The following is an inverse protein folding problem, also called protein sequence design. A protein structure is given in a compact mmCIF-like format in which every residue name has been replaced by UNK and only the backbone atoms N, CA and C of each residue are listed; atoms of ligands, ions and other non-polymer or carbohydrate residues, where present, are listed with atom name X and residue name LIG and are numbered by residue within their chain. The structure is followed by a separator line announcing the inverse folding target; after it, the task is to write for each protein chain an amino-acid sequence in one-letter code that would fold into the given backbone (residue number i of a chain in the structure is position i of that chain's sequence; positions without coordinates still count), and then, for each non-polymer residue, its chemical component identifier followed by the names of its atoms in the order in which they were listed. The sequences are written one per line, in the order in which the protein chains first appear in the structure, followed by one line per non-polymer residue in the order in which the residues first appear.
data_IF_517054969575
#
_entry.id   IF_517054969575
#
_cell.length_a   1.000
_cell.length_b   1.000
_cell.length_c   1.000
_cell.angle_alpha   90.00
_cell.angle_beta   90.00
_cell.angle_gamma   90.00
#
_symmetry.space_group_name_H-M   'P 1'
#
loop_
_entity.id
_entity.type
_entity.pdbx_description
1 polymer ?
#
# COMPACT_ATOMS: atom_id res chain seq x y z
N UNK A 1 3.96 -28.36 10.47
CA UNK A 1 4.31 -28.13 9.12
C UNK A 1 2.97 -26.99 8.64
N UNK A 2 3.49 -26.08 7.81
CA UNK A 2 2.91 -25.02 7.11
C UNK A 2 1.61 -25.43 5.88
N UNK A 3 0.54 -26.13 6.37
CA UNK A 3 0.20 -26.87 5.62
C UNK A 3 -0.59 -25.26 4.35
N UNK A 4 -0.08 -24.38 4.57
CA UNK A 4 -1.06 -23.39 3.57
C UNK A 4 -0.70 -23.77 2.16
N UNK A 5 0.78 -24.68 1.82
CA UNK A 5 0.87 -24.37 0.53
C UNK A 5 0.51 -25.54 -0.31
N UNK A 6 0.17 -27.14 0.68
CA UNK A 6 -0.41 -28.16 0.09
C UNK A 6 -2.07 -27.44 -0.79
N UNK A 7 -2.50 -26.48 0.11
CA UNK A 7 -3.72 -26.80 -0.83
C UNK A 7 -4.38 -24.68 -1.72
N UNK A 8 -2.71 -24.46 -1.73
CA UNK A 8 -3.26 -23.08 -2.50
C UNK A 8 -2.50 -23.37 -3.93
N UNK A 9 -4.43 -22.62 -4.72
CA UNK A 9 -4.31 -22.98 -6.08
C UNK A 9 -3.21 -21.83 -7.01
N UNK A 10 -3.02 -20.54 -5.76
CA UNK A 10 -2.46 -19.16 -6.34
C UNK A 10 -1.02 -19.12 -5.35
N UNK A 11 0.29 -18.50 -5.81
CA UNK A 11 1.15 -18.33 -4.54
C UNK A 11 1.85 -16.82 -5.49
N UNK A 12 2.38 -16.26 -4.16
CA UNK A 12 3.08 -15.20 -4.96
C UNK A 12 4.59 -15.58 -4.43
N UNK A 13 5.40 -15.67 -5.56
CA UNK A 13 6.95 -15.23 -5.54
C UNK A 13 7.67 -14.39 -4.90
N UNK A 14 8.14 -14.10 -4.33
CA UNK A 14 8.46 -12.47 -3.73
C UNK A 14 10.26 -12.71 -3.54
N UNK A 15 11.02 -11.70 -3.99
CA UNK A 15 12.56 -11.43 -3.86
C UNK A 15 12.64 -10.01 -3.75
N UNK A 16 13.28 -10.56 -2.20
CA UNK A 16 14.02 -9.53 -1.54
C UNK A 16 14.87 -8.28 -1.67
N UNK A 17 14.92 -8.11 -3.21
CA UNK A 17 15.90 -7.34 -3.73
C UNK A 17 15.10 -5.95 -4.25
N UNK A 18 15.88 -4.94 -4.46
CA UNK A 18 15.20 -3.84 -5.27
C UNK A 18 13.38 -3.45 -5.17
N UNK A 19 13.18 -3.32 -4.07
CA UNK A 19 11.76 -2.71 -3.40
C UNK A 19 10.40 -3.89 -3.12
N UNK A 20 10.84 -5.20 -2.85
CA UNK A 20 10.59 -6.35 -2.79
C UNK A 20 9.59 -6.53 -4.03
N UNK A 21 9.90 -6.32 -5.31
CA UNK A 21 8.86 -7.35 -6.49
C UNK A 21 8.65 -8.77 -6.09
N UNK A 22 7.30 -8.71 -6.47
CA UNK A 22 6.72 -10.13 -6.74
C UNK A 22 5.57 -10.95 -7.72
N UNK A 23 5.84 -11.75 -8.44
CA UNK A 23 5.08 -12.33 -9.47
C UNK A 23 3.83 -12.93 -8.38
N UNK A 24 2.71 -12.52 -8.91
CA UNK A 24 1.57 -13.83 -8.65
C UNK A 24 1.72 -15.10 -10.03
N UNK A 25 1.33 -16.02 -9.70
CA UNK A 25 1.42 -17.54 -10.16
C UNK A 25 0.62 -18.34 -9.69
N UNK A 26 1.37 -19.76 -10.23
CA UNK A 26 1.28 -21.16 -10.08
C UNK A 26 2.35 -21.86 -9.43
N UNK A 27 2.29 -22.74 -8.38
CA UNK A 27 3.61 -23.32 -7.87
C UNK A 27 3.61 -25.21 -8.39
N UNK A 28 4.19 -25.30 -9.54
CA UNK A 28 3.54 -26.34 -9.41
C UNK A 28 4.94 -27.76 -8.30
N UNK A 29 3.86 -27.78 -7.64
CA UNK A 29 4.66 -28.90 -6.22
C UNK A 29 5.44 -30.40 -6.94
N UNK A 30 4.89 -30.79 -7.86
CA UNK A 30 5.73 -31.98 -8.06
C UNK A 30 7.33 -31.36 -8.98
N UNK A 31 7.22 -30.73 -9.57
CA UNK A 31 8.36 -30.01 -9.99
C UNK A 31 9.13 -29.09 -9.43
N UNK A 32 8.61 -28.44 -8.58
CA UNK A 32 8.83 -27.30 -7.97
C UNK A 32 9.49 -25.96 -8.52
N UNK A 33 7.95 -25.87 -9.53
CA UNK A 33 8.55 -24.65 -10.23
C UNK A 33 7.58 -24.09 -10.06
N UNK A 34 7.85 -22.42 -10.47
CA UNK A 34 6.67 -21.41 -10.28
C UNK A 34 6.61 -20.54 -11.82
N UNK A 35 5.19 -20.57 -12.07
CA UNK A 35 4.97 -19.95 -13.31
C UNK A 35 3.95 -19.00 -13.33
N UNK A 36 4.62 -17.44 -13.45
CA UNK A 36 4.08 -16.81 -13.13
C UNK A 36 2.65 -16.46 -14.08
N UNK A 37 1.47 -15.63 -13.54
CA UNK A 37 0.26 -15.78 -14.22
C UNK A 37 0.28 -14.99 -15.53
N UNK A 38 0.18 -15.19 -17.27
CA UNK A 38 0.15 -15.18 -17.70
C UNK A 38 1.40 -15.21 -18.70
N UNK A 39 2.57 -16.05 -17.83
CA UNK A 39 3.46 -16.53 -18.51
C UNK A 39 3.07 -18.12 -19.54
N UNK A 40 4.26 -18.08 -20.51
CA UNK A 40 3.61 -19.21 -21.63
C UNK A 40 4.25 -20.23 -20.82
N UNK A 41 3.87 -21.34 -20.98
CA UNK A 41 4.09 -22.67 -20.94
C UNK A 41 5.81 -23.23 -21.39
N UNK A 42 6.47 -23.23 -20.12
CA UNK A 42 8.38 -23.71 -20.47
C UNK A 42 8.85 -22.20 -20.78
N UNK A 43 8.16 -21.03 -20.57
CA UNK A 43 9.20 -19.77 -20.60
C UNK A 43 9.77 -19.45 -19.78
N UNK A 44 10.69 -18.65 -20.23
CA UNK A 44 11.81 -18.15 -19.01
C UNK A 44 11.37 -16.66 -18.25
N UNK A 45 12.38 -16.55 -17.80
CA UNK A 45 11.95 -15.39 -16.89
C UNK A 45 11.79 -13.99 -17.13
N UNK A 46 12.90 -14.16 -18.72
CA UNK A 46 13.32 -12.62 -20.09
C UNK A 46 11.65 -12.33 -20.50
N UNK A 47 10.56 -13.59 -20.16
CA UNK A 47 9.87 -13.38 -21.35
C UNK A 47 8.31 -12.78 -20.00
N UNK A 48 8.44 -13.12 -19.12
CA UNK A 48 7.35 -13.07 -17.86
C UNK A 48 7.52 -11.34 -18.22
N UNK A 49 6.13 -11.39 -17.56
CA UNK A 49 5.95 -9.70 -16.95
C UNK A 49 6.35 -9.06 -16.10
N UNK A 50 6.90 -7.93 -16.28
CA UNK A 50 7.38 -7.26 -15.22
C UNK A 50 7.22 -7.58 -13.35
N UNK A 51 7.29 -7.92 -12.38
CA UNK A 51 7.05 -8.00 -11.10
C UNK A 51 6.14 -6.47 -10.99
N UNK A 52 5.08 -7.33 -9.71
CA UNK A 52 4.34 -5.88 -8.70
C UNK A 52 5.23 -5.74 -7.79
N UNK A 53 5.62 -4.23 -7.66
CA UNK A 53 6.49 -3.71 -6.85
C UNK A 53 5.35 -3.41 -5.49
N UNK A 54 5.73 -3.95 -4.59
CA UNK A 54 5.04 -4.34 -3.29
C UNK A 54 4.75 -3.25 -2.25
N UNK A 55 5.76 -2.10 -2.41
CA UNK A 55 6.01 -0.53 -1.27
C UNK A 55 6.92 0.09 -2.51
N UNK A 56 6.71 1.08 -1.40
CA UNK A 56 8.02 1.96 -2.49
C UNK A 56 8.99 1.93 -1.90
N UNK A 57 10.19 3.25 -2.00
CA UNK A 57 11.70 2.68 -2.08
C UNK A 57 12.60 2.56 -0.43
N UNK A 58 11.74 2.71 0.19
CA UNK A 58 12.07 3.13 1.85
C UNK A 58 11.29 1.87 2.86
N UNK A 59 10.92 0.80 2.19
CA UNK A 59 10.49 -0.69 2.45
C UNK A 59 11.79 -1.38 2.24
N UNK A 60 12.25 -2.29 2.99
CA UNK A 60 13.37 -3.24 3.39
C UNK A 60 12.74 -4.36 4.08
N UNK A 61 13.57 -6.07 4.33
CA UNK A 61 13.14 -6.47 5.04
C UNK A 61 11.74 -7.10 4.70
N UNK A 62 11.21 -7.62 4.12
CA UNK A 62 9.50 -8.00 3.89
C UNK A 62 9.91 -9.48 4.61
N UNK A 63 8.95 -9.61 5.99
CA UNK A 63 8.58 -10.93 5.73
C UNK A 63 7.63 -11.50 6.29
N UNK A 64 6.85 -12.31 5.26
CA UNK A 64 5.38 -12.89 5.14
C UNK A 64 5.37 -14.19 5.85
N UNK A 65 6.37 -14.39 6.58
CA UNK A 65 6.44 -16.13 6.80
C UNK A 65 5.59 -15.74 8.48
N UNK A 66 4.75 -14.84 9.05
CA UNK A 66 3.66 -14.76 9.65
C UNK A 66 2.46 -15.13 9.81
N UNK A 67 1.93 -16.35 10.14
CA UNK A 67 0.62 -16.62 9.82
C UNK A 67 -0.19 -16.65 11.44
N UNK A 68 -1.61 -16.79 11.43
CA UNK A 68 -2.40 -17.39 12.71
C UNK A 68 -3.90 -17.14 12.31
N UNK A 69 -4.46 -17.93 13.12
CA UNK A 69 -5.83 -18.14 12.29
C UNK A 69 -6.89 -17.41 13.21
N UNK A 70 -6.36 -16.12 12.99
CA UNK A 70 -7.68 -15.19 13.29
C UNK A 70 -8.04 -14.28 11.99
N UNK A 71 -8.40 -14.73 11.14
CA UNK A 71 -8.89 -14.80 10.49
C UNK A 71 -10.59 -14.90 10.39
N UNK A 72 -11.57 -14.53 9.27
CA UNK A 72 -12.62 -14.70 9.48
C UNK A 72 -13.21 -16.25 9.54
N UNK A 73 -13.90 -16.55 10.39
CA UNK A 73 -14.29 -18.21 10.94
C UNK A 73 -13.01 -19.26 11.20
N UNK A 74 -11.83 -18.22 11.78
CA UNK A 74 -10.55 -19.18 12.13
C UNK A 74 -9.78 -19.19 10.86
N UNK A 75 -10.17 -18.88 9.44
CA UNK A 75 -9.71 -18.92 8.39
C UNK A 75 -7.53 -18.37 8.82
N UNK A 76 -7.00 -18.97 8.13
CA UNK A 76 -5.85 -18.56 7.99
C UNK A 76 -5.28 -17.27 7.71
N UNK A 77 -4.57 -16.22 8.16
CA UNK A 77 -4.23 -15.11 7.68
C UNK A 77 -2.69 -15.26 7.46
N UNK A 78 -2.20 -14.29 6.59
CA UNK A 78 -0.77 -13.93 5.75
C UNK A 78 -0.70 -12.43 6.67
N UNK A 79 0.44 -12.62 7.52
CA UNK A 79 0.92 -11.98 8.07
C UNK A 79 2.16 -11.31 6.96
N UNK A 80 2.53 -9.76 7.32
CA UNK A 80 3.57 -9.27 7.08
C UNK A 80 4.58 -8.15 7.60
N UNK A 81 5.19 -7.85 7.79
CA UNK A 81 5.66 -6.72 8.24
C UNK A 81 7.25 -6.22 7.88
N UNK A 82 7.62 -4.95 7.18
CA UNK A 82 8.89 -4.71 6.89
C UNK A 82 9.49 -3.48 7.57
N UNK A 83 10.60 -3.83 7.15
CA UNK A 83 11.88 -2.88 7.47
C UNK A 83 11.91 -1.20 7.05
N UNK A 84 11.04 -0.02 7.53
CA UNK A 84 10.86 1.21 6.90
C UNK A 84 12.68 1.97 6.82
N UNK A 85 12.75 2.07 5.91
CA UNK A 85 15.11 2.48 5.86
C UNK A 85 15.16 3.81 6.13
N UNK A 86 14.26 4.47 6.63
CA UNK A 86 14.34 5.89 6.97
C UNK A 86 15.44 6.20 7.78
N UNK A 87 15.86 7.74 7.53
CA UNK A 87 16.91 8.29 8.22
C UNK A 87 16.46 8.49 10.28
N UNK A 88 17.60 9.04 10.53
CA UNK A 88 17.62 9.00 12.23
C UNK A 88 16.80 10.37 12.31
N UNK A 89 15.91 9.98 13.27
CA UNK A 89 14.83 11.32 13.43
C UNK A 89 16.02 12.39 13.82
N UNK A 90 15.23 13.78 13.50
CA UNK A 90 16.53 14.69 14.49
C UNK A 90 15.96 14.63 15.55
N UNK A 91 14.75 14.67 16.08
CA UNK A 91 14.98 14.34 17.66
C UNK A 91 16.02 13.51 18.02
N UNK A 92 16.47 12.67 17.92
CA UNK A 92 17.57 10.93 17.81
C UNK A 92 18.25 11.60 17.71
N UNK A 93 18.91 12.58 16.85
CA UNK A 93 20.35 13.01 16.09
C UNK A 93 21.46 13.44 17.48
N UNK A 94 22.80 13.52 17.16
CA UNK A 94 23.32 13.67 18.16
C UNK A 94 23.56 14.59 19.39
N UNK A 95 22.78 15.38 18.78
CA UNK A 95 22.55 16.98 19.66
C UNK A 95 20.66 16.89 20.07
N UNK A 96 20.26 15.76 19.84
CA UNK A 96 18.59 15.93 20.00
C UNK A 96 18.62 15.61 21.57
N UNK A 97 16.79 15.56 21.39
CA UNK A 97 15.91 15.61 22.72
C UNK A 97 15.78 13.90 23.56
N UNK A 98 15.62 13.38 22.72
CA UNK A 98 15.75 11.67 22.57
C UNK A 98 16.68 11.05 22.41
N UNK A 99 16.69 9.95 23.05
CA UNK A 99 18.07 8.50 22.91
C UNK A 99 17.68 8.15 21.29
N UNK A 100 19.18 7.84 20.87
CA UNK A 100 19.25 7.58 19.32
C UNK A 100 18.55 6.32 19.49
N UNK A 101 17.56 6.63 18.04
CA UNK A 101 16.92 5.26 17.04
C UNK A 101 17.29 5.52 16.25
N UNK A 102 16.85 4.65 14.94
CA UNK A 102 16.75 5.07 13.45
C UNK A 102 15.75 3.76 12.71
N UNK A 103 15.25 4.72 12.19
CA UNK A 103 14.00 3.43 11.42
C UNK A 103 12.89 3.04 12.11
N UNK A 104 12.07 2.13 11.36
CA UNK A 104 11.00 1.75 12.55
C UNK A 104 10.53 -0.01 11.20
N UNK A 105 10.13 -0.53 12.54
CA UNK A 105 9.38 -1.49 11.18
C UNK A 105 7.56 -1.05 11.13
N UNK A 106 7.43 -0.96 9.69
CA UNK A 106 5.43 -1.01 9.16
C UNK A 106 5.15 -1.35 10.38
N UNK A 107 3.63 -1.21 10.51
CA UNK A 107 2.27 -1.74 11.15
C UNK A 107 2.78 -2.82 10.39
N UNK A 108 1.35 -4.14 10.99
CA UNK A 108 1.52 -5.29 10.25
C UNK A 108 0.57 -4.83 9.30
N UNK A 109 0.31 -6.10 8.23
CA UNK A 109 -0.62 -6.11 7.34
C UNK A 109 -0.88 -7.04 6.92
N UNK A 110 -1.93 -7.47 6.71
CA UNK A 110 -2.87 -8.78 5.92
C UNK A 110 -1.92 -8.91 4.44
N UNK A 111 -1.69 -9.53 3.63
CA UNK A 111 -1.85 -10.26 2.56
C UNK A 111 -2.73 -11.07 2.21
N UNK A 112 -3.04 -10.32 1.10
CA UNK A 112 -4.28 -11.36 -0.05
C UNK A 112 -3.55 -11.35 -1.30
N UNK A 113 -4.29 -12.39 -2.42
CA UNK A 113 -3.68 -12.41 -3.97
C UNK A 113 -5.29 -12.03 -4.07
N UNK A 114 -5.22 -10.57 -4.61
CA UNK A 114 -7.03 -10.12 -5.31
C UNK A 114 -6.56 -11.12 -6.86
N UNK A 115 -7.52 -11.72 -6.92
CA UNK A 115 -8.09 -12.29 -8.67
C UNK A 115 -7.86 -10.83 -9.01
N UNK A 116 -7.72 -10.82 -10.49
CA UNK A 116 -7.95 -9.92 -11.82
C UNK A 116 -9.32 -9.49 -11.59
N UNK A 117 -9.68 -8.10 -11.65
CA UNK A 117 -10.60 -7.23 -11.26
C UNK A 117 -10.71 -6.72 -12.89
N UNK A 118 -10.39 -6.89 -13.98
CA UNK A 118 -10.46 -6.25 -15.08
C UNK A 118 -9.20 -5.26 -15.32
N UNK A 119 -8.29 -5.50 -14.27
CA UNK A 119 -6.97 -4.74 -14.77
C UNK A 119 -6.12 -5.71 -15.32
N UNK A 120 -6.47 -7.31 -15.77
CA UNK A 120 -5.77 -7.59 -16.81
C UNK A 120 -4.30 -8.81 -15.94
N UNK A 121 -4.74 -8.44 -14.49
CA UNK A 121 -3.79 -9.56 -13.49
C UNK A 121 -4.07 -9.50 -12.03
N UNK A 122 -3.90 -10.96 -11.34
CA UNK A 122 -3.85 -11.06 -10.05
C UNK A 122 -3.08 -10.45 -9.23
N UNK A 123 -2.81 -9.57 -8.43
CA UNK A 123 -2.22 -8.47 -7.54
C UNK A 123 -2.29 -9.02 -5.99
N UNK A 124 -1.26 -9.10 -5.86
CA UNK A 124 -0.88 -8.84 -4.18
C UNK A 124 -1.42 -7.52 -3.55
N UNK A 125 -2.47 -7.58 -2.55
CA UNK A 125 -3.28 -6.91 -1.92
C UNK A 125 -2.40 -6.55 -0.70
N UNK A 126 -1.99 -5.49 0.03
CA UNK A 126 -1.88 -5.17 1.30
C UNK A 126 -2.90 -4.46 1.94
N UNK A 127 -3.25 -4.71 3.09
CA UNK A 127 -3.82 -4.12 4.31
C UNK A 127 -4.08 -3.71 5.51
N UNK A 128 -3.87 -2.79 6.37
CA UNK A 128 -3.12 -2.78 7.83
C UNK A 128 -3.94 -3.75 8.52
N UNK A 129 -3.25 -4.77 9.22
CA UNK A 129 -3.72 -5.69 10.07
C UNK A 129 -5.21 -4.73 10.94
N UNK A 130 -6.28 -5.56 11.45
CA UNK A 130 -7.55 -5.34 11.74
C UNK A 130 -7.29 -4.69 12.96
N UNK A 131 -6.47 -5.48 13.88
CA UNK A 131 -5.95 -4.84 15.00
C UNK A 131 -5.61 -3.48 15.64
N UNK A 132 -4.91 -2.91 14.38
CA UNK A 132 -5.15 -1.40 14.27
C UNK A 132 -6.26 -1.01 14.84
N UNK A 133 -7.87 -1.26 14.63
CA UNK A 133 -8.82 -0.47 15.14
C UNK A 133 -8.76 -0.57 16.29
N UNK A 134 -8.36 -0.97 16.94
CA UNK A 134 -7.88 -0.89 18.54
C UNK A 134 -7.62 0.37 19.06
N UNK A 135 -6.35 1.29 18.30
CA UNK A 135 -5.82 2.17 18.63
C UNK A 135 -6.94 3.48 17.96
N UNK A 136 -7.73 3.24 17.39
CA UNK A 136 -8.45 4.33 17.41
C UNK A 136 -9.46 5.09 18.64
N UNK A 137 -9.63 6.43 18.73
CA UNK A 137 -10.03 6.72 19.80
C UNK A 137 -11.20 7.48 19.12
N UNK A 138 -12.82 6.41 19.27
CA UNK A 138 -13.97 6.41 19.14
C UNK A 138 -14.34 8.45 19.25
N UNK A 139 -13.92 9.20 20.21
CA UNK A 139 -14.15 10.42 20.59
C UNK A 139 -13.67 11.39 19.55
N UNK A 140 -13.00 10.88 19.12
CA UNK A 140 -11.48 11.38 18.21
C UNK A 140 -12.24 11.96 16.05
N UNK A 141 -12.57 10.35 16.43
CA UNK A 141 -13.48 10.30 14.80
C UNK A 141 -13.99 11.25 14.13
N UNK A 142 -13.41 11.72 12.99
CA UNK A 142 -14.46 12.94 12.45
C UNK A 142 -14.39 12.27 10.96
N UNK A 143 -16.03 11.86 10.77
CA UNK A 143 -16.93 12.09 9.22
C UNK A 143 -16.82 13.80 8.87
N UNK A 144 -15.89 13.35 7.64
CA UNK A 144 -16.41 14.72 6.30
C UNK A 144 -17.76 14.23 5.30
N UNK A 145 -18.53 15.51 5.53
CA UNK A 145 -19.74 15.27 4.49
C UNK A 145 -19.04 15.14 3.08
N UNK A 146 -19.56 14.74 2.31
CA UNK A 146 -19.20 15.23 0.68
C UNK A 146 -19.19 16.08 0.52
N UNK A 147 -17.84 17.02 -0.15
CA UNK A 147 -17.08 18.02 -0.75
C UNK A 147 -16.82 17.94 -1.96
N UNK A 148 -17.34 19.33 -2.66
CA UNK A 148 -16.51 19.66 -3.72
C UNK A 148 -14.80 20.17 -3.83
N UNK A 149 -13.75 19.49 -4.67
CA UNK A 149 -12.87 19.81 -4.48
C UNK A 149 -12.63 20.79 -5.54
N UNK A 150 -12.64 22.53 -5.45
CA UNK A 150 -12.39 23.07 -6.09
C UNK A 150 -10.63 23.36 -7.04
N UNK A 151 -11.13 22.94 -8.35
CA UNK A 151 -9.55 23.59 -8.85
C UNK A 151 -8.55 24.10 -8.31
N UNK A 152 -7.16 23.97 -7.90
CA UNK A 152 -6.38 24.72 -7.09
C UNK A 152 -6.72 24.53 -5.63
N UNK A 153 -7.77 24.69 -5.61
CA UNK A 153 -8.16 24.42 -3.84
C UNK A 153 -6.97 23.55 -2.58
N UNK A 154 -7.26 23.86 -1.42
CA UNK A 154 -6.40 23.38 -0.44
C UNK A 154 -7.08 23.84 0.70
N UNK A 155 -6.52 22.98 2.09
CA UNK A 155 -7.06 23.28 3.36
C UNK A 155 -8.20 22.75 3.87
N UNK A 156 -8.82 21.85 3.32
CA UNK A 156 -10.85 21.27 3.39
C UNK A 156 -10.74 20.61 4.29
N UNK A 157 -9.60 19.97 5.21
CA UNK A 157 -9.32 19.19 6.65
C UNK A 157 -8.68 20.29 7.67
N UNK A 158 -9.23 21.11 7.70
CA UNK A 158 -8.63 22.16 9.14
C UNK A 158 -8.62 22.03 10.59
N UNK A 159 -9.59 21.04 10.78
CA UNK A 159 -9.88 20.56 11.98
C UNK A 159 -9.48 19.12 12.14
N UNK A 160 -8.88 18.91 11.37
CA UNK A 160 -7.56 17.41 11.23
C UNK A 160 -6.45 17.69 11.76
N UNK A 161 -6.03 17.64 13.25
CA UNK A 161 -4.58 17.95 13.84
C UNK A 161 -4.16 16.76 14.54
N UNK A 162 -3.17 15.95 14.45
CA UNK A 162 -2.51 14.87 15.19
C UNK A 162 -1.03 14.49 14.58
N UNK A 163 -0.17 13.74 15.63
CA UNK A 163 0.86 13.58 15.29
C UNK A 163 1.05 11.66 14.76
N UNK A 164 -0.27 11.32 15.39
CA UNK A 164 -0.56 10.25 14.77
C UNK A 164 -2.05 9.68 14.33
N UNK A 165 -2.25 9.67 13.14
CA UNK A 165 -3.52 9.75 12.40
C UNK A 165 -3.72 8.62 11.35
N UNK A 166 -4.50 8.12 11.40
CA UNK A 166 -5.40 6.93 10.20
C UNK A 166 -6.49 8.04 9.49
N UNK A 167 -6.10 8.02 8.29
CA UNK A 167 -7.14 9.05 6.83
C UNK A 167 -7.83 8.08 6.10
N UNK A 168 -8.77 7.79 5.74
CA UNK A 168 -9.76 6.90 4.73
C UNK A 168 -10.08 8.19 4.12
N UNK A 169 -9.49 7.99 2.78
CA UNK A 169 -10.37 9.09 1.69
C UNK A 169 -10.45 8.26 0.04
N UNK A 170 -11.66 8.64 -0.13
CA UNK A 170 -12.64 8.19 -1.04
C UNK A 170 -12.59 9.92 -2.24
N UNK A 171 -12.19 9.92 -3.46
CA UNK A 171 -12.45 10.96 -4.54
C UNK A 171 -13.03 10.24 -5.51
N UNK A 172 -14.22 10.93 -6.06
CA UNK A 172 -15.21 10.62 -6.82
C UNK A 172 -14.92 11.83 -7.89
N UNK A 173 -14.04 11.26 -9.26
CA UNK A 173 -14.27 12.33 -10.51
C UNK A 173 -15.39 11.95 -11.24
N UNK A 174 -15.93 13.51 -11.84
CA UNK A 174 -17.24 14.05 -12.27
C UNK A 174 -16.98 13.56 -13.63
N UNK A 175 -17.49 13.27 -14.68
CA UNK A 175 -17.39 12.41 -15.73
C UNK A 175 -16.68 13.07 -16.96
N UNK A 176 -16.36 14.23 -16.35
CA UNK A 176 -15.69 15.26 -17.51
C UNK A 176 -14.65 15.89 -16.70
N UNK A 177 -13.92 15.92 -15.33
CA UNK A 177 -12.99 16.18 -14.80
C UNK A 177 -12.26 16.58 -15.68
N UNK A 178 -11.90 17.95 -15.12
CA UNK A 178 -9.99 18.19 -15.82
C UNK A 178 -9.20 17.83 -15.47
N UNK A 179 -9.56 17.35 -13.64
CA UNK A 179 -7.99 17.25 -12.64
C UNK A 179 -7.09 16.27 -13.07
N UNK A 180 -5.85 16.86 -13.37
CA UNK A 180 -4.57 16.12 -13.88
C UNK A 180 -3.69 15.43 -12.64
N UNK A 181 -4.35 15.47 -11.05
CA UNK A 181 -3.78 15.50 -9.88
C UNK A 181 -5.14 16.25 -8.87
N UNK A 182 -4.80 15.32 -7.82
CA UNK A 182 -5.31 15.52 -6.48
C UNK A 182 -4.92 14.38 -5.53
N UNK A 183 -5.34 14.88 -3.77
CA UNK A 183 -4.93 14.06 -2.54
C UNK A 183 -4.69 14.34 -1.26
N UNK A 184 -4.07 13.86 -0.79
CA UNK A 184 -3.83 14.26 0.49
C UNK A 184 -2.46 14.97 0.87
N UNK A 185 -2.75 16.55 1.77
CA UNK A 185 -0.84 16.83 2.13
C UNK A 185 -1.49 16.29 3.99
N UNK A 186 -0.12 15.97 3.64
CA UNK A 186 0.01 15.08 5.37
C UNK A 186 1.19 15.92 5.97
N UNK A 187 1.75 16.04 7.39
CA UNK A 187 2.76 16.50 7.98
C UNK A 187 3.11 17.65 7.49
N UNK A 188 2.29 18.59 7.72
CA UNK A 188 2.18 19.96 7.12
C UNK A 188 2.69 20.44 8.50
N UNK A 189 3.85 21.25 8.19
CA UNK A 189 4.73 22.38 8.85
C UNK A 189 5.21 23.35 8.11
N UNK A 190 5.03 24.07 8.18
CA UNK A 190 5.56 25.81 7.62
C UNK A 190 5.55 25.65 5.94
N UNK A 191 6.73 25.83 4.86
CA UNK A 191 6.70 25.09 3.84
C UNK A 191 6.60 24.03 3.63
N UNK A 192 6.96 22.83 4.64
CA UNK A 192 7.26 21.02 4.55
C UNK A 192 5.77 20.09 4.33
N UNK A 193 5.84 19.39 3.97
CA UNK A 193 4.75 18.44 3.72
C UNK A 193 5.16 17.09 2.95
N UNK A 194 4.39 16.13 3.45
CA UNK A 194 4.17 14.60 2.65
C UNK A 194 3.19 14.56 1.86
N UNK A 195 2.85 15.01 0.78
CA UNK A 195 1.52 14.36 0.16
C UNK A 195 1.21 13.41 -0.27
N UNK A 196 0.76 13.29 -0.43
CA UNK A 196 0.06 11.58 -1.03
C UNK A 196 -0.75 11.72 -2.13
N UNK A 197 -0.81 11.59 -3.64
CA UNK A 197 -1.40 12.14 -4.59
C UNK A 197 -1.15 10.86 -5.40
N UNK A 198 -3.32 10.86 -6.02
CA UNK A 198 -3.25 9.99 -7.58
C UNK A 198 -2.91 11.54 -8.84
N UNK A 199 -2.02 10.94 -9.25
CA UNK A 199 -2.06 11.92 -10.97
C UNK A 199 -2.41 10.95 -11.96
N UNK A 200 -2.55 11.74 -13.37
CA UNK A 200 -3.14 11.43 -14.49
C UNK A 200 -1.64 11.53 -15.67
N UNK A 201 -1.37 10.17 -15.76
CA UNK A 201 0.11 10.13 -16.65
C UNK A 201 -0.64 10.18 -18.13
N UNK A 202 0.48 10.77 -19.07
CA UNK A 202 0.51 10.84 -20.35
C UNK A 202 -0.33 9.33 -21.17
N UNK A 203 -1.41 9.44 -21.64
CA UNK A 203 -1.94 8.01 -21.91
C UNK A 203 -3.40 8.01 -21.05
N UNK A 204 -3.64 8.69 -19.99
CA UNK A 204 -5.24 8.51 -19.30
C UNK A 204 -4.80 7.77 -18.33
N UNK A 205 -3.65 7.00 -18.04
CA UNK A 205 -3.97 6.54 -16.87
C UNK A 205 -3.50 6.98 -15.73
N UNK A 206 -3.70 6.38 -14.24
CA UNK A 206 -3.97 7.00 -13.11
C UNK A 206 -2.72 6.55 -12.44
N UNK A 207 -2.04 7.33 -11.64
CA UNK A 207 -0.87 6.73 -10.61
C UNK A 207 -0.60 7.29 -9.30
N UNK A 208 -0.36 6.84 -8.55
CA UNK A 208 -0.74 7.30 -7.00
C UNK A 208 0.84 7.27 -6.28
N UNK A 209 1.28 8.23 -5.63
CA UNK A 209 2.67 8.01 -4.34
C UNK A 209 2.24 8.70 -3.06
N UNK A 210 3.55 8.63 -2.67
CA UNK A 210 3.75 9.82 -1.38
C UNK A 210 5.06 10.26 -2.28
N UNK A 211 5.12 11.70 -1.82
CA UNK A 211 6.54 12.86 -1.66
C UNK A 211 6.38 14.10 -2.00
N UNK A 212 7.00 14.77 -1.60
CA UNK A 212 6.95 16.24 -2.11
C UNK A 212 6.65 16.60 -3.45
N UNK A 213 6.00 17.95 -4.36
CA UNK A 213 5.70 17.92 -5.56
C UNK A 213 6.61 17.45 -6.47
N UNK A 214 8.12 17.61 -6.66
CA UNK A 214 8.79 17.11 -7.35
C UNK A 214 9.46 15.90 -7.24
N UNK A 215 9.30 14.88 -8.40
CA UNK A 215 10.34 13.26 -8.69
C UNK A 215 9.72 12.41 -7.97
N UNK A 216 8.38 12.16 -8.71
CA UNK A 216 7.31 11.56 -8.57
C UNK A 216 7.85 10.01 -9.47
N UNK A 217 8.46 8.66 -9.00
CA UNK A 217 8.26 6.99 -9.34
C UNK A 217 8.15 6.35 -8.52
N UNK A 218 6.46 5.85 -8.35
CA UNK A 218 6.34 4.79 -7.60
C UNK A 218 4.63 3.96 -8.03
N UNK A 219 4.62 3.09 -8.41
CA UNK A 219 3.37 2.31 -8.67
C UNK A 219 3.18 1.33 -7.60
N UNK A 220 2.41 1.80 -6.54
CA UNK A 220 1.58 1.22 -5.95
C UNK A 220 0.29 0.44 -6.75
N UNK A 221 -0.23 -1.05 -6.41
CA UNK A 221 -1.35 -1.68 -6.75
C UNK A 221 -2.21 -1.30 -6.40
N UNK A 222 -4.08 -0.91 -7.41
CA UNK A 222 -4.93 -0.32 -6.86
C UNK A 222 -5.58 -1.03 -6.08
N UNK A 223 -6.25 -0.55 -4.78
CA UNK A 223 -7.31 -1.61 -4.35
C UNK A 223 -8.55 -1.79 -5.08
N UNK A 224 -8.99 -2.79 -5.16
CA UNK A 224 -9.89 -3.33 -5.96
C UNK A 224 -11.49 -2.08 -5.69
N UNK A 225 -11.84 -1.33 -6.38
CA UNK A 225 -13.55 -0.86 -5.79
C UNK A 225 -14.24 -1.78 -6.90
N UNK A 226 -14.96 -2.39 -5.33
CA UNK A 226 -16.54 -2.97 -5.30
C UNK A 226 -16.99 -1.67 -3.94
N UNK A 227 -17.62 -0.62 -4.21
CA UNK A 227 -18.26 0.41 -3.37
C UNK A 227 -18.33 1.77 -3.64
N UNK A 228 -19.39 2.35 -3.71
CA UNK A 228 -19.31 3.84 -3.13
C UNK A 228 -19.00 4.13 -2.01
N UNK A 229 -18.35 4.65 -1.73
CA UNK A 229 -17.30 4.95 -0.23
C UNK A 229 -17.37 6.28 0.44
N UNK A 230 -17.45 6.42 1.52
CA UNK A 230 -17.50 7.84 1.92
C UNK A 230 -16.46 8.32 2.51
N UNK A 231 -15.64 8.95 2.89
CA UNK A 231 -14.68 10.00 3.44
C UNK A 231 -14.97 9.25 5.19
N UNK A 232 -13.52 8.65 5.35
CA UNK A 232 -13.98 8.05 7.37
C UNK A 232 -12.63 8.21 7.55
N UNK A 233 -12.57 9.36 8.78
CA UNK A 233 -11.33 9.56 9.31
C UNK A 233 -11.81 9.64 10.56
#
# INVERSE_FOLDING_TARGET
PNTAMADAKQAALLFGYNGNPAWVGQLDQTFVTFLPDGAPAGSNASSWRQPQQLDGRAFYSFNPHASDNKGAGGATRRLMFGWVTGGVSVAAAPNGSVPYWQSAHSLARLLTISPDQGCDESSVVQTPAPEIAALRDPLRHKKYAEMEIQPGGSGYLTQTKGDALELEATFSLAENAKATRFGLRLRQLGSFSCDVAVTREKGGRWTYGIGPTSGWNGSLVPQPTAGTGTLRG
#
